data_IF_913996455323
#
_entry.id   IF_913996455323
#
_cell.length_a   1.000
_cell.length_b   1.000
_cell.length_c   1.000
_cell.angle_alpha   90.00
_cell.angle_beta   90.00
_cell.angle_gamma   90.00
#
_symmetry.space_group_name_H-M   'P 1'
#
loop_
_entity.id
_entity.type
_entity.pdbx_description
1 polymer ?
#
# COMPACT_ATOMS: atom_id res chain seq x y z
N UNK A 1 -26.57 7.70 -60.39
CA UNK A 1 -26.47 6.38 -59.54
C UNK A 1 -26.84 6.41 -58.25
N UNK A 2 -27.95 5.50 -57.89
CA UNK A 2 -28.48 6.55 -56.29
C UNK A 2 -28.00 5.57 -55.42
N UNK A 3 -27.00 6.67 -54.42
CA UNK A 3 -26.14 5.90 -53.63
C UNK A 3 -26.81 5.54 -52.48
N UNK A 4 -26.42 5.09 -51.63
CA UNK A 4 -27.31 4.89 -49.99
C UNK A 4 -26.47 5.80 -49.12
N UNK A 5 -27.41 6.15 -48.43
CA UNK A 5 -26.22 7.55 -47.23
C UNK A 5 -25.44 6.55 -46.12
N UNK A 6 -25.87 5.40 -46.24
CA UNK A 6 -24.93 4.33 -45.72
C UNK A 6 -23.84 3.60 -45.81
N UNK A 7 -23.67 3.95 -47.18
CA UNK A 7 -22.52 3.28 -48.41
C UNK A 7 -21.21 3.56 -47.80
N UNK A 8 -19.95 3.14 -47.72
CA UNK A 8 -18.67 3.71 -47.02
C UNK A 8 -18.05 4.02 -48.72
N UNK A 9 -17.70 5.41 -48.23
CA UNK A 9 -16.98 5.85 -49.64
C UNK A 9 -15.15 5.67 -49.38
N UNK A 10 -15.06 5.98 -48.15
CA UNK A 10 -13.81 6.14 -47.87
C UNK A 10 -13.23 5.24 -46.44
N UNK A 11 -11.90 4.92 -46.39
CA UNK A 11 -11.62 4.08 -45.27
C UNK A 11 -10.06 4.19 -44.65
N UNK A 12 -10.01 4.38 -43.49
CA UNK A 12 -8.83 4.05 -43.18
C UNK A 12 -8.78 2.91 -42.17
N UNK A 13 -8.20 1.88 -42.11
CA UNK A 13 -7.98 1.04 -41.43
C UNK A 13 -6.37 0.79 -40.81
N UNK A 14 -6.27 0.37 -39.60
CA UNK A 14 -5.28 0.48 -38.58
C UNK A 14 -4.93 -1.20 -37.75
N UNK A 15 -4.15 -1.57 -38.40
CA UNK A 15 -3.59 -2.54 -37.54
C UNK A 15 -2.57 -2.87 -36.62
N UNK A 16 -2.87 -2.47 -35.56
CA UNK A 16 -1.50 -2.45 -34.42
C UNK A 16 -1.30 -3.93 -33.98
N UNK A 17 -1.27 -4.64 -34.19
CA UNK A 17 -1.54 -6.81 -33.99
C UNK A 17 -2.52 -7.02 -33.01
N UNK A 18 -3.52 -6.60 -32.96
CA UNK A 18 -4.97 -6.47 -31.69
C UNK A 18 -6.23 -6.80 -32.61
N UNK A 19 -5.81 -7.10 -34.32
CA UNK A 19 -6.63 -7.46 -34.84
C UNK A 19 -7.49 -5.56 -35.56
N UNK A 20 -7.51 -5.36 -36.85
CA UNK A 20 -7.94 -4.52 -37.64
C UNK A 20 -8.78 -3.34 -36.84
N UNK A 21 -8.74 -2.61 -36.39
CA UNK A 21 -9.42 -1.39 -36.33
C UNK A 21 -9.69 -0.65 -37.58
N UNK A 22 -11.36 -0.59 -38.16
CA UNK A 22 -11.50 0.69 -39.56
C UNK A 22 -12.34 1.42 -38.97
N UNK A 23 -11.74 3.00 -39.55
CA UNK A 23 -12.62 4.40 -39.47
C UNK A 23 -12.99 4.41 -40.83
N UNK A 24 -14.40 4.70 -40.89
CA UNK A 24 -14.85 4.28 -41.80
C UNK A 24 -15.84 5.90 -42.42
N UNK A 25 -15.94 6.65 -43.85
CA UNK A 25 -16.52 7.19 -43.60
C UNK A 25 -17.48 7.34 -44.51
N UNK A 26 -19.27 7.29 -44.72
CA UNK A 26 -20.10 7.27 -45.81
C UNK A 26 -20.69 8.38 -46.51
N UNK A 27 -21.25 7.45 -47.41
CA UNK A 27 -21.84 8.82 -48.57
C UNK A 27 -22.13 10.17 -47.72
N UNK A 28 -23.56 9.98 -47.18
CA UNK A 28 -23.96 11.01 -46.33
C UNK A 28 -23.29 11.68 -46.06
N UNK A 29 -22.31 11.75 -44.80
CA UNK A 29 -21.54 11.95 -44.24
C UNK A 29 -20.16 12.87 -44.37
N UNK A 30 -19.91 12.32 -46.21
CA UNK A 30 -19.07 13.31 -47.00
C UNK A 30 -19.72 14.47 -47.74
N UNK A 31 -21.25 14.32 -47.99
CA UNK A 31 -21.52 15.30 -48.78
C UNK A 31 -21.62 16.95 -48.62
N UNK A 32 -21.27 16.88 -47.30
CA UNK A 32 -21.07 18.28 -46.43
C UNK A 32 -20.06 18.41 -45.64
N UNK A 33 -19.15 17.84 -45.63
CA UNK A 33 -17.94 17.69 -44.93
C UNK A 33 -16.76 19.02 -45.59
N UNK A 34 -16.45 19.31 -44.47
CA UNK A 34 -15.19 20.14 -44.70
C UNK A 34 -13.55 19.63 -44.65
N UNK A 35 -12.81 19.82 -45.07
CA UNK A 35 -11.36 19.05 -44.75
C UNK A 35 -11.10 19.36 -43.15
N UNK A 36 -11.32 20.29 -42.60
CA UNK A 36 -11.43 20.30 -40.79
C UNK A 36 -12.18 19.61 -39.85
N UNK A 37 -13.77 19.31 -40.57
CA UNK A 37 -13.91 18.29 -39.78
C UNK A 37 -13.82 16.81 -40.68
N UNK A 38 -12.63 17.09 -41.50
CA UNK A 38 -12.46 15.11 -41.75
C UNK A 38 -11.28 15.59 -40.75
N UNK A 39 -10.34 16.22 -40.91
CA UNK A 39 -9.50 16.29 -39.60
C UNK A 39 -10.09 15.51 -38.41
N UNK A 40 -10.90 16.43 -37.64
CA UNK A 40 -11.17 16.02 -36.46
C UNK A 40 -12.06 15.16 -36.23
N UNK A 41 -12.99 14.04 -37.25
CA UNK A 41 -13.80 13.13 -37.32
C UNK A 41 -12.71 11.81 -37.34
N UNK A 42 -11.49 12.01 -37.89
CA UNK A 42 -10.41 11.01 -37.69
C UNK A 42 -9.69 11.02 -36.36
N UNK A 43 -9.63 12.29 -36.08
CA UNK A 43 -8.63 12.44 -34.27
C UNK A 43 -9.42 12.14 -33.76
N UNK A 44 -11.32 12.59 -33.66
CA UNK A 44 -11.99 12.04 -32.42
C UNK A 44 -12.36 10.57 -32.88
N UNK A 45 -11.67 9.68 -33.46
CA UNK A 45 -12.27 8.31 -33.61
C UNK A 45 -11.27 7.51 -32.47
N UNK A 46 -10.00 8.21 -32.00
CA UNK A 46 -9.25 7.62 -31.06
C UNK A 46 -8.19 6.85 -30.95
N UNK A 47 -7.72 6.37 -32.36
CA UNK A 47 -7.29 5.36 -32.78
C UNK A 47 -5.30 5.09 -33.26
N UNK A 48 -4.94 5.75 -32.22
CA UNK A 48 -3.18 6.27 -32.40
C UNK A 48 -3.04 6.71 -33.75
N UNK A 49 -4.11 7.17 -34.29
CA UNK A 49 -3.85 7.76 -35.54
C UNK A 49 -4.37 9.04 -35.46
N UNK A 50 -3.53 10.05 -36.80
CA UNK A 50 -3.57 11.44 -36.33
C UNK A 50 -3.61 11.82 -37.69
N UNK A 51 -4.66 12.92 -37.89
CA UNK A 51 -4.92 13.48 -39.35
C UNK A 51 -4.40 15.14 -39.17
N UNK A 52 -4.13 15.94 -39.91
CA UNK A 52 -4.09 17.24 -39.71
C UNK A 52 -3.80 18.12 -41.30
N UNK A 53 -4.29 19.36 -41.67
CA UNK A 53 -3.48 19.83 -42.52
C UNK A 53 -3.27 20.97 -42.42
N UNK A 54 -2.46 21.49 -43.36
CA UNK A 54 -1.68 22.39 -42.83
C UNK A 54 -0.53 22.67 -44.04
N UNK A 55 -0.46 23.86 -44.67
CA UNK A 55 -0.28 24.73 -45.97
C UNK A 55 -0.50 23.80 -47.32
N UNK A 56 -1.86 23.52 -47.34
CA UNK A 56 -2.43 22.29 -48.71
C UNK A 56 -2.34 21.38 -48.55
N UNK A 57 -1.33 20.70 -47.35
CA UNK A 57 -0.85 19.34 -47.07
C UNK A 57 -1.88 18.73 -46.19
N UNK A 58 -2.46 17.63 -46.41
CA UNK A 58 -3.57 16.79 -45.91
C UNK A 58 -2.26 15.56 -44.78
N UNK A 59 -1.96 15.10 -43.68
CA UNK A 59 -0.75 14.28 -43.43
C UNK A 59 -1.48 13.48 -42.54
N UNK A 60 -1.40 11.92 -42.39
CA UNK A 60 -2.11 11.11 -42.14
C UNK A 60 -0.49 10.30 -41.06
N UNK A 61 -0.59 10.42 -39.50
CA UNK A 61 0.15 9.69 -39.11
C UNK A 61 0.22 8.23 -38.31
N UNK A 62 0.90 7.60 -37.54
CA UNK A 62 0.20 6.68 -36.64
C UNK A 62 1.34 6.95 -35.45
N UNK A 63 0.72 6.74 -34.48
CA UNK A 63 1.60 7.07 -33.24
C UNK A 63 2.01 6.29 -32.69
N UNK A 64 1.99 4.70 -33.23
CA UNK A 64 3.06 3.55 -32.89
C UNK A 64 4.05 3.06 -33.84
N UNK A 65 5.36 3.25 -33.65
CA UNK A 65 6.39 2.44 -33.80
C UNK A 65 6.08 1.64 -34.53
N UNK A 66 7.27 0.55 -35.41
CA UNK A 66 7.14 -0.23 -35.44
C UNK A 66 6.57 -0.97 -36.96
N UNK A 67 7.34 -1.60 -37.40
CA UNK A 67 6.70 -2.48 -38.67
C UNK A 67 5.10 -3.09 -39.20
N UNK A 68 4.94 -3.69 -37.38
CA UNK A 68 3.38 -4.55 -37.09
C UNK A 68 2.49 -3.65 -37.65
N UNK A 69 3.04 -2.01 -37.16
CA UNK A 69 1.91 -1.56 -37.23
C UNK A 69 1.65 -0.10 -38.28
N UNK A 70 0.43 -1.13 -39.18
CA UNK A 70 0.20 -0.48 -40.30
C UNK A 70 -1.30 0.74 -40.42
N UNK A 71 -0.91 1.03 -41.58
CA UNK A 71 -2.08 2.07 -41.69
C UNK A 71 -2.45 1.75 -42.99
N UNK A 72 -3.31 1.43 -43.06
CA UNK A 72 -3.91 1.29 -44.70
C UNK A 72 -4.72 2.30 -45.47
N UNK A 73 -4.64 3.10 -46.29
CA UNK A 73 -5.50 4.06 -46.38
C UNK A 73 -6.42 3.78 -47.97
N UNK A 74 -7.60 3.79 -47.93
CA UNK A 74 -8.98 3.04 -49.13
C UNK A 74 -10.06 4.29 -49.59
N UNK A 75 -10.08 4.16 -50.88
CA UNK A 75 -10.74 5.15 -51.35
C UNK A 75 -12.14 3.79 -52.19
N UNK A 76 -13.20 4.02 -51.49
CA UNK A 76 -14.31 2.98 -51.85
C UNK A 76 -14.99 3.29 -53.18
N UNK A 77 -15.28 4.40 -52.81
CA UNK A 77 -15.95 5.25 -54.43
C UNK A 77 -15.15 6.10 -54.99
N UNK A 78 -16.01 6.61 -56.45
CA UNK A 78 -15.66 7.46 -57.34
C UNK A 78 -16.04 9.20 -56.34
N UNK A 79 -16.81 9.09 -55.12
CA UNK A 79 -17.33 10.86 -55.18
C UNK A 79 -16.04 10.89 -53.82
N UNK A 80 -15.77 10.01 -52.88
CA UNK A 80 -14.61 10.33 -52.54
C UNK A 80 -13.37 10.50 -52.86
N UNK A 81 -12.89 9.72 -54.24
CA UNK A 81 -12.05 10.54 -55.47
C UNK A 81 -12.29 11.54 -55.65
N UNK A 82 -12.95 12.26 -56.10
CA UNK A 82 -13.48 13.62 -56.64
C UNK A 82 -13.47 14.51 -55.41
N UNK A 83 -13.69 14.17 -54.37
CA UNK A 83 -13.51 15.10 -53.12
C UNK A 83 -12.38 14.90 -52.75
N UNK A 84 -11.47 14.40 -52.86
CA UNK A 84 -9.78 14.76 -52.37
C UNK A 84 -8.90 15.38 -53.74
N UNK A 85 -9.67 15.29 -54.91
CA UNK A 85 -9.01 15.35 -56.18
C UNK A 85 -9.65 17.09 -56.06
N UNK A 86 -10.95 17.38 -55.73
CA UNK A 86 -11.21 18.84 -55.49
C UNK A 86 -10.57 19.37 -54.67
N UNK A 87 -9.92 19.03 -53.28
CA UNK A 87 -8.84 19.46 -52.60
C UNK A 87 -6.97 19.33 -53.11
N UNK A 88 -6.80 19.10 -54.13
CA UNK A 88 -5.77 18.94 -54.71
C UNK A 88 -5.21 18.11 -54.32
N UNK A 89 -5.51 16.91 -53.45
CA UNK A 89 -4.69 15.42 -53.52
C UNK A 89 -5.44 14.73 -54.00
N UNK A 90 -4.00 13.39 -54.64
CA UNK A 90 -4.57 12.67 -55.20
C UNK A 90 -5.03 12.83 -56.68
N UNK A 91 -4.47 13.89 -57.28
CA UNK A 91 -4.80 14.16 -58.40
C UNK A 91 -3.91 13.58 -59.16
N UNK A 92 -2.81 13.39 -59.20
CA UNK A 92 -1.23 12.54 -60.03
C UNK A 92 -0.56 13.20 -59.39
N UNK A 93 -0.02 14.84 -59.29
CA UNK A 93 1.18 15.77 -59.34
C UNK A 93 1.80 15.15 -58.67
N UNK A 94 2.93 15.12 -58.60
CA UNK A 94 4.38 14.76 -58.27
C UNK A 94 4.61 15.27 -56.84
N UNK A 95 3.89 16.52 -56.27
CA UNK A 95 3.91 17.40 -54.99
C UNK A 95 2.84 16.44 -54.22
N UNK A 96 2.52 15.56 -54.34
CA UNK A 96 1.17 14.86 -53.86
C UNK A 96 2.49 13.38 -52.84
N UNK A 97 2.89 13.38 -51.95
CA UNK A 97 3.58 11.71 -51.35
C UNK A 97 2.61 11.44 -50.24
N UNK A 98 2.43 9.77 -50.98
CA UNK A 98 1.53 9.13 -49.84
C UNK A 98 2.96 8.25 -49.56
N UNK A 99 3.27 8.19 -48.32
CA UNK A 99 4.24 7.09 -48.19
C UNK A 99 6.05 6.86 -48.31
N UNK A 100 6.52 8.31 -48.90
CA UNK A 100 7.59 8.90 -48.87
C UNK A 100 8.21 8.42 -50.32
N UNK A 101 7.17 7.75 -50.80
CA UNK A 101 8.18 7.67 -52.51
C UNK A 101 8.06 8.23 -53.51
N UNK A 102 7.85 9.77 -53.36
CA UNK A 102 8.20 10.46 -54.38
C UNK A 102 7.33 10.70 -55.98
N UNK A 103 6.42 9.90 -55.90
CA UNK A 103 5.95 9.68 -56.91
C UNK A 103 4.38 9.73 -56.80
N UNK A 104 3.77 11.37 -57.14
CA UNK A 104 2.10 11.40 -57.59
C UNK A 104 1.43 10.34 -57.18
N UNK A 105 0.42 10.40 -56.38
CA UNK A 105 -0.88 9.41 -56.63
C UNK A 105 -2.23 9.51 -56.86
N UNK A 106 -2.95 8.93 -58.05
CA UNK A 106 -4.37 9.27 -58.23
C UNK A 106 -5.49 8.45 -57.85
N UNK A 107 -6.05 9.12 -56.78
CA UNK A 107 -7.73 8.74 -55.83
C UNK A 107 -8.42 8.26 -56.73
N UNK A 108 -8.61 6.96 -57.21
CA UNK A 108 -9.88 6.27 -57.89
C UNK A 108 -10.86 5.44 -57.20
N UNK A 109 -12.03 5.22 -57.05
CA UNK A 109 -12.27 4.26 -56.81
C UNK A 109 -11.36 2.91 -56.53
N UNK A 110 -11.58 2.36 -55.69
CA UNK A 110 -10.70 1.08 -55.47
C UNK A 110 -9.04 1.25 -54.95
N UNK A 111 -8.82 3.10 -55.32
CA UNK A 111 -7.38 2.96 -54.23
C UNK A 111 -6.93 2.13 -53.12
N UNK A 112 -6.18 1.66 -53.10
CA UNK A 112 -5.61 1.30 -51.40
C UNK A 112 -3.98 1.48 -51.31
N UNK A 113 -3.55 2.02 -50.23
CA UNK A 113 -2.36 1.94 -50.20
C UNK A 113 -2.00 1.33 -48.16
N UNK A 114 -0.76 0.51 -48.48
CA UNK A 114 -0.56 0.38 -46.72
C UNK A 114 0.77 1.19 -46.50
N UNK A 115 0.78 2.05 -45.34
CA UNK A 115 1.82 2.09 -44.97
C UNK A 115 2.15 1.91 -43.88
N UNK A 116 3.51 0.96 -43.24
CA UNK A 116 4.21 1.08 -41.92
C UNK A 116 5.22 1.39 -40.98
N UNK A 117 5.66 1.75 -40.37
CA UNK A 117 6.72 1.76 -39.13
C UNK A 117 7.64 0.76 -40.05
N UNK A 118 9.28 1.29 -38.94
CA UNK A 118 10.39 0.21 -39.35
C UNK A 118 10.56 -0.27 -37.83
N UNK A 119 11.05 -1.41 -37.50
CA UNK A 119 11.74 -1.69 -36.11
C UNK A 119 12.80 -1.01 -35.93
N UNK A 120 13.19 -1.09 -34.55
CA UNK A 120 14.78 -0.63 -34.33
C UNK A 120 15.39 -1.61 -34.50
N UNK A 121 16.96 -1.36 -34.21
CA UNK A 121 17.75 -2.42 -34.03
C UNK A 121 19.03 -1.41 -32.64
N UNK A 122 19.68 -2.43 -32.03
CA UNK A 122 20.39 -1.60 -30.60
C UNK A 122 21.87 -3.37 -30.95
N UNK A 123 22.49 -2.36 -30.72
CA UNK A 123 23.51 -3.57 -30.41
C UNK A 123 24.28 -2.85 -29.04
N UNK A 124 24.16 -4.40 -27.83
CA UNK A 124 24.25 -3.76 -26.55
C UNK A 124 25.88 -4.90 -26.57
N UNK A 125 26.75 -4.97 -25.76
CA UNK A 125 27.88 -5.34 -25.58
C UNK A 125 28.42 -6.60 -27.28
N UNK A 126 28.09 -5.80 -28.21
CA UNK A 126 28.70 -6.86 -29.42
C UNK A 126 27.07 -7.62 -29.79
N UNK A 127 25.85 -7.94 -28.97
CA UNK A 127 25.36 -8.48 -29.82
C UNK A 127 23.99 -7.48 -29.86
N UNK A 128 23.36 -7.81 -31.22
CA UNK A 128 22.14 -7.42 -31.82
C UNK A 128 21.29 -7.86 -31.33
N UNK A 129 20.26 -7.22 -31.16
CA UNK A 129 18.83 -6.98 -30.58
C UNK A 129 17.93 -6.17 -31.95
N UNK A 130 17.17 -7.04 -32.40
CA UNK A 130 16.39 -6.46 -34.04
C UNK A 130 14.83 -7.03 -33.42
N UNK A 131 14.44 -6.20 -33.73
CA UNK A 131 12.75 -6.26 -34.01
C UNK A 131 12.11 -5.47 -32.70
N UNK A 132 13.02 -4.67 -32.55
CA UNK A 132 12.27 -3.25 -31.58
C UNK A 132 10.83 -2.88 -31.90
N UNK A 133 9.96 -2.70 -31.28
CA UNK A 133 8.60 -2.21 -32.35
C UNK A 133 8.68 -0.90 -31.39
N UNK A 134 9.46 -0.38 -30.71
CA UNK A 134 9.08 0.95 -29.98
C UNK A 134 10.74 1.72 -29.51
N UNK A 135 10.83 2.46 -29.11
CA UNK A 135 11.75 3.53 -28.91
C UNK A 135 12.60 3.11 -27.96
N UNK A 136 12.03 1.75 -27.13
CA UNK A 136 12.55 1.29 -25.79
C UNK A 136 12.93 -0.19 -25.91
N UNK A 137 13.85 -0.55 -25.61
CA UNK A 137 14.24 -1.86 -25.48
C UNK A 137 15.16 -2.39 -24.07
N UNK A 138 14.59 -3.20 -23.04
CA UNK A 138 14.77 -4.06 -21.88
C UNK A 138 15.83 -5.05 -21.80
N UNK A 139 16.90 -5.11 -21.72
CA UNK A 139 18.04 -5.61 -22.28
C UNK A 139 18.99 -6.49 -20.82
N UNK A 140 18.81 -7.27 -20.33
CA UNK A 140 19.98 -7.22 -18.86
C UNK A 140 19.07 -7.22 -17.85
N UNK A 141 17.88 -6.59 -17.93
CA UNK A 141 17.06 -5.83 -16.78
C UNK A 141 17.49 -4.31 -17.05
N UNK A 142 18.33 -3.98 -17.90
CA UNK A 142 18.17 -2.21 -18.19
C UNK A 142 17.61 -1.97 -18.95
N UNK A 143 16.42 -0.60 -18.79
CA UNK A 143 15.79 -0.44 -20.17
C UNK A 143 16.56 0.99 -20.58
N UNK A 144 16.74 0.41 -22.33
CA UNK A 144 17.34 1.92 -23.22
C UNK A 144 16.48 2.27 -23.46
N UNK A 145 16.55 3.79 -23.29
CA UNK A 145 15.26 4.82 -24.16
C UNK A 145 16.49 5.33 -25.62
N UNK A 146 15.56 4.97 -27.03
CA UNK A 146 16.61 5.25 -27.69
C UNK A 146 16.12 6.10 -28.45
N UNK A 147 17.09 7.22 -28.21
CA UNK A 147 16.54 8.87 -28.66
C UNK A 147 17.07 8.92 -30.25
N UNK A 148 18.27 8.65 -30.77
CA UNK A 148 18.84 8.91 -32.01
C UNK A 148 19.72 8.15 -32.08
N UNK A 149 19.83 7.92 -33.61
CA UNK A 149 20.91 6.59 -34.03
C UNK A 149 22.43 7.02 -33.86
N UNK A 150 23.55 6.41 -33.29
CA UNK A 150 24.72 6.48 -32.41
C UNK A 150 25.52 6.35 -33.98
N UNK A 151 26.26 7.84 -34.60
CA UNK A 151 27.39 6.95 -35.03
C UNK A 151 28.68 6.29 -34.39
N UNK A 152 28.76 6.56 -33.19
CA UNK A 152 30.00 5.58 -32.21
C UNK A 152 29.18 4.83 -30.88
N UNK A 153 30.12 3.83 -30.54
CA UNK A 153 29.24 3.41 -29.40
C UNK A 153 29.39 4.27 -28.16
N UNK A 154 28.20 3.75 -27.49
CA UNK A 154 27.87 5.18 -26.33
C UNK A 154 28.82 4.02 -25.17
N UNK A 155 28.80 4.67 -24.05
CA UNK A 155 29.24 3.66 -23.16
C UNK A 155 28.33 3.84 -21.53
N UNK A 156 27.65 2.73 -21.28
CA UNK A 156 26.52 3.14 -20.39
C UNK A 156 26.95 2.05 -19.28
N UNK A 157 27.71 2.83 -18.03
CA UNK A 157 27.94 1.94 -16.76
C UNK A 157 26.96 1.58 -15.92
N UNK A 158 26.66 0.54 -15.25
CA UNK A 158 25.71 0.52 -14.35
C UNK A 158 26.35 0.36 -13.14
N UNK A 159 26.01 1.05 -11.73
CA UNK A 159 26.77 0.67 -10.62
C UNK A 159 25.51 0.81 -8.94
N UNK A 160 26.09 0.07 -8.20
CA UNK A 160 25.30 0.09 -7.60
C UNK A 160 25.00 1.28 -6.53
N UNK A 161 24.15 1.84 -6.49
CA UNK A 161 23.33 3.09 -6.23
C UNK A 161 23.83 2.56 -3.41
N UNK A 162 24.71 3.03 -3.40
CA UNK A 162 24.90 2.41 -2.23
C UNK A 162 24.36 3.98 -1.28
N UNK A 163 23.74 5.16 -1.69
CA UNK A 163 23.78 6.52 -1.03
C UNK A 163 22.19 5.86 -0.93
N UNK A 164 21.34 5.48 -1.65
CA UNK A 164 19.71 4.64 -1.27
C UNK A 164 19.51 4.05 -0.42
N UNK A 165 20.85 2.83 -0.27
CA UNK A 165 20.60 1.60 0.97
C UNK A 165 21.21 2.53 1.63
N UNK A 166 21.96 2.93 2.03
CA UNK A 166 22.11 4.11 3.44
C UNK A 166 21.27 4.89 4.17
N UNK A 167 20.30 5.39 2.39
CA UNK A 167 19.38 6.02 3.68
C UNK A 167 18.06 5.41 3.99
N UNK A 168 17.86 4.18 3.48
CA UNK A 168 17.31 3.13 3.73
C UNK A 168 17.56 2.53 5.21
N UNK A 169 19.06 2.59 5.57
CA UNK A 169 19.38 1.98 6.92
C UNK A 169 18.96 2.76 7.55
N UNK A 170 19.47 4.17 7.60
CA UNK A 170 18.90 5.45 8.30
C UNK A 170 17.57 5.49 8.58
N UNK A 171 17.05 5.58 7.88
CA UNK A 171 15.55 4.95 8.24
C UNK A 171 15.13 3.67 8.83
N UNK A 172 15.45 3.37 8.55
CA UNK A 172 15.51 1.54 9.82
C UNK A 172 15.66 2.25 10.85
N UNK A 173 17.23 2.90 11.03
CA UNK A 173 17.46 3.11 12.72
C UNK A 173 16.66 4.10 13.13
N UNK A 174 16.10 4.69 12.52
CA UNK A 174 15.76 6.14 12.91
C UNK A 174 13.76 5.39 13.48
N UNK A 175 13.67 4.60 13.01
CA UNK A 175 12.51 3.81 13.06
C UNK A 175 12.12 2.69 14.70
N UNK A 176 13.20 2.04 14.64
CA UNK A 176 13.71 1.09 15.55
C UNK A 176 14.05 2.20 17.04
N UNK A 177 14.72 3.43 16.62
CA UNK A 177 14.40 3.81 17.97
C UNK A 177 13.31 4.44 18.26
N UNK A 178 12.60 4.77 17.84
CA UNK A 178 11.17 5.58 17.59
C UNK A 178 10.31 4.50 18.51
N UNK A 179 10.37 2.72 17.92
CA UNK A 179 9.44 1.69 18.15
C UNK A 179 10.29 1.83 19.69
N UNK A 180 10.77 1.60 19.60
CA UNK A 180 12.30 1.12 21.02
C UNK A 180 12.12 2.38 21.77
N UNK A 181 11.62 3.37 21.91
CA UNK A 181 11.39 4.52 22.19
C UNK A 181 9.93 4.80 23.03
N UNK A 182 8.35 4.26 22.30
CA UNK A 182 7.16 3.70 22.38
C UNK A 182 7.03 3.01 23.45
N UNK A 183 7.25 1.77 23.03
CA UNK A 183 7.27 0.66 24.14
C UNK A 183 7.93 1.07 25.81
N UNK A 184 9.20 1.87 25.48
CA UNK A 184 9.71 1.90 26.78
C UNK A 184 9.35 2.74 27.77
N UNK A 185 8.38 3.99 27.43
CA UNK A 185 7.94 4.80 27.93
C UNK A 185 6.72 3.95 28.47
N UNK A 186 6.10 3.28 28.02
CA UNK A 186 4.69 2.38 28.09
C UNK A 186 4.89 1.29 29.13
N UNK A 187 6.22 0.86 29.26
CA UNK A 187 7.09 -0.36 29.79
C UNK A 187 7.30 0.45 31.21
N UNK A 188 7.91 1.60 31.36
CA UNK A 188 8.50 2.39 32.79
C UNK A 188 7.63 3.66 32.95
N UNK A 189 6.19 3.62 32.19
CA UNK A 189 4.98 4.95 32.52
C UNK A 189 5.18 4.58 34.08
N UNK A 190 5.21 6.08 34.84
CA UNK A 190 4.98 5.99 36.60
C UNK A 190 3.45 5.52 36.99
N UNK A 191 3.45 4.58 37.61
CA UNK A 191 2.45 4.18 38.41
C UNK A 191 2.09 5.31 39.52
N UNK A 192 0.77 5.98 39.14
CA UNK A 192 0.21 6.68 41.08
C UNK A 192 -0.60 6.06 41.45
N UNK A 193 -0.08 5.02 42.29
CA UNK A 193 -0.83 4.27 43.34
C UNK A 193 -1.93 4.41 44.20
N UNK A 194 -1.83 6.30 44.16
CA UNK A 194 -2.71 6.42 45.14
C UNK A 194 -3.94 7.19 45.01
N UNK A 195 -4.45 6.48 43.19
CA UNK A 195 -5.16 6.81 42.31
C UNK A 195 -6.20 6.13 42.02
N UNK A 196 -7.27 5.27 42.45
CA UNK A 196 -7.92 4.32 42.62
C UNK A 196 -9.17 4.89 41.57
N UNK A 197 -9.62 3.47 41.45
CA UNK A 197 -10.92 3.78 40.17
C UNK A 197 -12.16 4.41 41.53
N UNK A 198 -12.11 5.61 40.88
CA UNK A 198 -13.78 6.55 41.71
C UNK A 198 -14.93 5.82 41.83
N UNK A 199 -15.65 5.81 43.32
CA UNK A 199 -17.09 5.27 42.95
C UNK A 199 -18.13 6.44 42.80
N UNK A 200 -19.29 6.06 42.21
CA UNK A 200 -20.21 7.11 41.77
C UNK A 200 -20.53 8.20 42.61
N UNK A 201 -20.51 7.95 44.16
CA UNK A 201 -20.79 8.99 44.95
C UNK A 201 -19.43 9.62 45.54
N UNK A 202 -18.60 9.53 45.45
CA UNK A 202 -17.27 10.19 45.17
C UNK A 202 -17.16 11.51 43.36
N UNK A 203 -17.38 11.00 42.59
CA UNK A 203 -17.80 11.18 41.31
C UNK A 203 -18.51 12.51 41.21
N UNK A 204 -19.79 12.08 42.21
CA UNK A 204 -20.97 13.26 42.11
C UNK A 204 -20.45 14.34 43.05
N UNK A 205 -19.53 14.25 43.70
CA UNK A 205 -18.66 15.16 44.76
C UNK A 205 -17.73 16.31 43.80
N UNK A 206 -17.15 15.73 43.05
CA UNK A 206 -15.99 16.51 42.12
C UNK A 206 -17.00 16.80 40.99
N UNK A 207 -15.66 17.99 40.06
CA UNK A 207 -16.23 18.19 38.95
C UNK A 207 -15.54 17.91 37.11
N UNK A 208 -16.34 17.62 36.48
CA UNK A 208 -15.90 16.97 35.30
C UNK A 208 -14.09 17.23 35.42
N UNK A 209 -13.77 18.39 35.09
CA UNK A 209 -12.14 18.50 35.21
C UNK A 209 -11.01 17.38 36.49
N UNK A 210 -11.56 17.52 37.35
CA UNK A 210 -11.36 16.54 38.55
C UNK A 210 -11.39 15.61 38.11
N UNK A 211 -12.15 14.98 37.69
CA UNK A 211 -12.87 13.72 37.39
C UNK A 211 -11.48 13.07 36.14
N UNK A 212 -11.76 13.98 35.26
CA UNK A 212 -10.57 13.80 34.21
C UNK A 212 -9.30 13.61 34.44
N UNK A 213 -9.00 14.69 35.40
CA UNK A 213 -7.44 14.19 35.99
C UNK A 213 -7.39 13.31 37.03
N UNK A 214 -8.04 12.98 37.57
CA UNK A 214 -7.93 11.54 38.24
C UNK A 214 -7.71 10.40 37.43
N UNK A 215 -8.78 10.03 36.57
CA UNK A 215 -9.23 9.44 35.81
C UNK A 215 -7.52 8.76 34.95
N UNK A 216 -7.20 10.27 34.61
CA UNK A 216 -6.15 9.80 33.87
C UNK A 216 -4.53 9.14 35.09
N UNK A 217 -4.61 9.71 36.36
CA UNK A 217 -3.93 9.34 37.13
C UNK A 217 -4.09 7.85 37.68
N UNK A 218 -5.18 7.23 37.38
CA UNK A 218 -5.27 6.01 38.31
C UNK A 218 -5.40 5.10 36.53
N UNK A 219 -5.79 5.64 35.27
CA UNK A 219 -4.70 4.90 34.22
C UNK A 219 -3.51 4.80 33.93
N UNK A 220 -2.88 5.74 34.95
CA UNK A 220 -1.25 5.72 34.70
C UNK A 220 -0.51 4.62 34.91
N UNK A 221 0.25 4.11 33.96
CA UNK A 221 1.56 3.24 34.41
C UNK A 221 0.15 1.53 34.29
N UNK A 222 -0.55 1.37 33.42
CA UNK A 222 -1.63 0.08 33.20
C UNK A 222 -0.51 -0.56 32.78
N UNK A 223 0.30 -0.26 31.96
CA UNK A 223 1.48 -0.90 31.72
C UNK A 223 2.99 -1.19 31.64
N UNK A 224 2.82 -0.57 33.06
CA UNK A 224 4.59 -0.81 33.71
C UNK A 224 4.40 -1.78 34.42
N UNK A 225 5.82 -1.84 33.57
CA UNK A 225 6.68 -3.52 33.78
C UNK A 225 5.37 -5.05 33.26
N UNK A 226 4.96 -4.46 32.43
CA UNK A 226 4.02 -5.66 31.37
C UNK A 226 4.86 -6.28 30.68
N UNK A 227 4.84 -7.63 31.05
CA UNK A 227 5.20 -8.60 30.59
C UNK A 227 5.17 -8.77 28.44
N UNK A 228 4.43 -8.78 28.20
CA UNK A 228 4.47 -8.78 26.96
C UNK A 228 5.13 -7.74 26.54
N UNK A 229 5.11 -6.65 26.79
CA UNK A 229 5.78 -5.31 26.31
C UNK A 229 7.22 -5.75 26.27
N UNK A 230 7.47 -5.62 27.75
CA UNK A 230 9.32 -6.88 28.22
C UNK A 230 9.37 -7.71 27.05
N UNK A 231 8.76 -8.34 27.01
CA UNK A 231 9.23 -9.81 25.71
C UNK A 231 9.28 -9.11 24.51
N UNK A 232 8.53 -8.35 24.09
CA UNK A 232 9.02 -7.82 22.65
C UNK A 232 10.21 -7.20 22.70
N UNK A 233 10.21 -5.81 23.80
CA UNK A 233 11.65 -5.32 23.88
C UNK A 233 12.48 -6.14 23.53
N UNK A 234 12.80 -6.54 24.34
CA UNK A 234 14.22 -7.80 24.62
C UNK A 234 14.41 -8.73 23.44
N UNK A 235 13.18 -9.05 22.91
CA UNK A 235 13.27 -9.86 21.61
C UNK A 235 13.65 -9.18 20.24
N UNK A 236 13.41 -7.89 20.46
CA UNK A 236 13.61 -6.61 19.41
C UNK A 236 14.91 -6.85 19.45
N UNK A 237 16.18 -6.54 20.46
CA UNK A 237 17.53 -5.83 20.90
C UNK A 237 18.10 -7.58 20.34
N UNK A 238 17.70 -8.83 20.80
CA UNK A 238 17.81 -9.91 20.22
C UNK A 238 18.27 -9.88 18.82
N UNK A 239 16.87 -9.83 17.97
CA UNK A 239 17.28 -9.92 16.64
C UNK A 239 17.68 -9.20 15.70
N UNK A 240 18.15 -7.51 16.25
CA UNK A 240 19.75 -7.16 16.05
C UNK A 240 20.49 -7.53 16.10
N UNK A 241 21.06 -8.24 17.50
CA UNK A 241 22.37 -8.45 18.00
C UNK A 241 22.79 -9.64 17.50
N UNK A 242 21.78 -10.61 17.10
CA UNK A 242 21.95 -12.19 16.51
C UNK A 242 22.53 -12.05 15.73
N UNK A 243 23.89 -12.72 15.38
CA UNK A 243 24.48 -12.84 13.97
C UNK A 243 23.57 -13.49 12.78
N UNK A 244 23.70 -13.36 11.61
CA UNK A 244 22.72 -14.18 10.58
C UNK A 244 23.00 -15.61 9.78
N UNK A 245 22.83 -16.60 10.49
CA UNK A 245 23.52 -17.53 10.18
C UNK A 245 23.38 -18.38 8.59
N UNK A 246 24.87 -19.27 8.11
CA UNK A 246 24.94 -19.56 6.60
C UNK A 246 24.94 -17.99 5.71
N UNK A 247 25.40 -16.85 6.24
CA UNK A 247 25.99 -16.12 5.77
C UNK A 247 27.21 -16.24 5.29
N UNK A 248 27.93 -16.37 3.84
CA UNK A 248 29.02 -16.61 3.32
C UNK A 248 30.05 -15.26 3.58
N UNK A 249 31.20 -15.03 3.91
CA UNK A 249 31.69 -14.00 4.30
C UNK A 249 32.42 -13.48 5.80
N UNK A 250 32.60 -11.80 6.00
CA UNK A 250 33.00 -11.77 7.41
C UNK A 250 31.93 -10.52 7.88
N UNK A 251 30.56 -10.42 6.41
CA UNK A 251 29.74 -9.54 7.44
C UNK A 251 28.46 -10.35 7.60
N UNK A 252 28.46 -11.19 9.16
CA UNK A 252 26.99 -11.60 9.42
C UNK A 252 26.27 -11.21 10.23
N UNK A 253 26.39 -10.45 10.57
CA UNK A 253 25.27 -8.93 11.83
C UNK A 253 25.54 -7.83 11.71
N UNK A 254 24.01 -7.36 12.00
CA UNK A 254 23.78 -5.94 11.84
C UNK A 254 25.00 -4.93 12.50
N UNK A 255 25.70 -5.38 13.60
CA UNK A 255 26.83 -4.89 14.40
C UNK A 255 27.99 -4.99 13.52
N UNK A 256 28.31 -5.92 12.64
CA UNK A 256 29.92 -6.11 11.73
C UNK A 256 29.68 -4.60 10.40
N UNK A 257 28.39 -4.33 9.93
CA UNK A 257 27.43 -3.65 9.11
C UNK A 257 28.21 -2.15 9.80
N UNK A 258 28.24 -1.67 11.28
CA UNK A 258 27.83 -0.38 11.71
C UNK A 258 26.60 0.32 12.47
N UNK A 259 25.72 -0.81 12.49
CA UNK A 259 25.02 -0.74 13.91
C UNK A 259 25.54 -1.27 15.36
N UNK A 260 25.13 -0.06 15.98
CA UNK A 260 25.73 -0.51 17.28
C UNK A 260 24.83 -0.05 18.15
N UNK A 261 24.58 -0.37 19.50
CA UNK A 261 23.75 -0.01 20.54
C UNK A 261 24.24 0.98 21.42
N UNK A 262 24.13 1.88 21.74
CA UNK A 262 24.49 3.73 22.42
C UNK A 262 23.96 3.37 23.90
N UNK A 263 22.80 2.30 24.19
CA UNK A 263 22.79 2.86 25.34
C UNK A 263 22.03 1.89 26.56
N UNK A 264 22.30 1.58 27.40
CA UNK A 264 21.25 0.39 28.18
C UNK A 264 20.30 0.01 27.78
N UNK A 265 19.50 1.38 27.36
CA UNK A 265 17.98 1.06 26.89
C UNK A 265 17.87 0.66 25.34
N UNK A 266 19.05 0.14 24.91
CA UNK A 266 18.77 -0.46 23.27
C UNK A 266 19.06 0.20 22.11
N UNK A 267 18.76 1.75 22.38
CA UNK A 267 18.90 2.23 21.13
C UNK A 267 19.94 2.20 20.38
N UNK A 268 20.01 2.73 19.05
CA UNK A 268 20.74 2.05 17.50
C UNK A 268 21.37 3.36 17.36
N UNK A 269 22.62 3.02 16.38
CA UNK A 269 23.12 4.42 15.48
C UNK A 269 23.59 3.74 14.92
N UNK A 270 23.73 4.24 13.64
CA UNK A 270 24.74 3.89 12.11
C UNK A 270 25.97 4.65 12.37
N UNK A 271 27.07 3.86 12.21
CA UNK A 271 28.17 3.99 11.32
C UNK A 271 28.15 4.28 9.62
N UNK A 272 27.71 5.06 9.28
CA UNK A 272 27.95 5.38 7.85
C UNK A 272 29.00 5.01 6.81
N UNK A 273 30.60 5.21 7.65
CA UNK A 273 31.76 4.43 7.03
C UNK A 273 31.81 3.48 6.62
N UNK A 274 31.50 2.74 8.03
CA UNK A 274 31.20 0.89 8.09
C UNK A 274 30.59 0.33 7.29
N UNK A 275 28.87 0.99 6.83
CA UNK A 275 28.37 0.47 6.32
C UNK A 275 28.59 0.67 4.63
N UNK A 276 29.26 1.79 4.14
CA UNK A 276 29.53 2.14 2.99
C UNK A 276 30.82 1.45 2.78
N UNK A 277 31.95 0.67 3.67
CA UNK A 277 32.83 -0.35 3.44
C UNK A 277 32.35 -1.61 3.07
N UNK A 278 31.46 -2.19 4.32
CA UNK A 278 30.48 -3.39 3.69
C UNK A 278 30.11 -3.50 2.19
N UNK A 279 29.36 -2.50 2.15
CA UNK A 279 28.45 -2.48 1.13
C UNK A 279 29.42 -2.61 -0.39
N UNK A 280 30.53 -2.14 0.00
CA UNK A 280 31.59 -2.15 -1.27
C UNK A 280 32.32 -3.35 -1.33
N UNK A 281 32.52 -3.72 -0.42
CA UNK A 281 33.37 -5.35 0.01
C UNK A 281 32.85 -6.22 -0.33
N UNK A 282 31.42 -6.82 0.42
CA UNK A 282 30.35 -7.69 0.20
C UNK A 282 28.84 -7.43 0.17
N UNK A 283 28.35 -6.95 -0.75
CA UNK A 283 26.66 -6.08 -1.03
C UNK A 283 25.89 -7.08 -0.94
N UNK A 284 26.34 -8.30 -1.30
CA UNK A 284 25.27 -10.00 -0.94
C UNK A 284 25.02 -9.91 0.68
N UNK A 285 26.33 -10.52 1.46
CA UNK A 285 26.15 -10.33 3.25
C UNK A 285 25.46 -8.98 3.96
N UNK A 286 25.37 -7.84 3.10
CA UNK A 286 24.79 -6.82 3.47
C UNK A 286 23.50 -7.11 3.61
N UNK A 287 23.13 -7.27 2.04
CA UNK A 287 21.09 -7.85 1.90
C UNK A 287 20.57 -9.08 2.48
N UNK A 288 21.92 -9.97 3.13
CA UNK A 288 21.20 -11.46 3.73
C UNK A 288 21.40 -10.50 5.13
N UNK A 289 21.91 -9.53 5.69
CA UNK A 289 22.12 -9.77 7.09
C UNK A 289 20.17 -8.99 7.13
N UNK A 290 19.71 -8.02 6.30
CA UNK A 290 18.89 -8.05 6.23
C UNK A 290 17.39 -8.47 5.90
N UNK A 291 17.46 -9.24 4.65
CA UNK A 291 16.40 -9.52 3.87
C UNK A 291 16.60 -10.92 4.12
N UNK A 292 17.25 -11.67 3.99
CA UNK A 292 18.01 -13.45 4.11
C UNK A 292 16.23 -13.34 4.72
N UNK A 293 15.69 -14.25 4.18
CA UNK A 293 14.33 -15.33 4.44
C UNK A 293 14.84 -16.90 5.19
N UNK A 294 14.75 -16.67 6.49
CA UNK A 294 14.84 -18.17 7.06
C UNK A 294 14.03 -18.58 6.50
N UNK A 295 14.23 -20.30 7.24
CA UNK A 295 13.44 -21.87 6.52
C UNK A 295 12.10 -21.47 7.19
N UNK A 296 11.23 -21.46 6.43
CA UNK A 296 9.50 -21.11 7.45
C UNK A 296 9.18 -22.94 7.70
N UNK A 297 9.02 -22.81 8.99
CA UNK A 297 8.37 -24.09 9.35
C UNK A 297 7.20 -24.00 8.75
N UNK A 298 5.92 -24.70 8.28
CA UNK A 298 4.45 -24.96 7.88
C UNK A 298 4.20 -25.43 9.40
N UNK A 299 4.23 -25.99 10.44
CA UNK A 299 3.91 -26.59 11.53
C UNK A 299 3.67 -25.89 12.75
N UNK A 300 4.75 -25.15 12.89
CA UNK A 300 5.13 -23.64 13.77
C UNK A 300 4.14 -22.86 13.27
N UNK A 301 4.50 -22.44 11.99
CA UNK A 301 4.40 -21.12 11.12
C UNK A 301 4.98 -19.87 11.72
N UNK A 302 6.21 -20.17 12.01
CA UNK A 302 7.61 -19.58 12.24
C UNK A 302 8.84 -19.80 11.09
N UNK A 303 9.11 -18.70 10.89
CA UNK A 303 10.39 -19.10 10.21
C UNK A 303 11.74 -18.98 11.00
N UNK A 304 13.06 -19.91 10.74
CA UNK A 304 13.93 -19.65 11.29
C UNK A 304 14.82 -18.90 11.73
N UNK A 305 14.61 -18.40 13.65
CA UNK A 305 15.34 -17.34 13.45
C UNK A 305 16.57 -17.23 13.08
N UNK A 306 17.78 -18.53 13.13
CA UNK A 306 19.17 -18.24 13.26
C UNK A 306 19.45 -17.62 11.90
N UNK A 307 18.76 -18.14 11.43
CA UNK A 307 18.70 -18.30 9.74
C UNK A 307 18.30 -17.13 8.96
N UNK A 308 17.10 -16.42 9.56
CA UNK A 308 16.42 -15.46 9.24
C UNK A 308 17.63 -14.03 9.25
N UNK A 309 17.22 -12.89 8.12
CA UNK A 309 18.18 -11.17 8.59
C UNK A 309 17.02 -10.62 9.16
N UNK A 310 17.15 -9.50 9.75
CA UNK A 310 16.96 -8.39 10.58
C UNK A 310 15.77 -7.97 10.63
N UNK A 311 14.96 -7.79 8.90
CA UNK A 311 13.64 -7.59 8.86
C UNK A 311 12.18 -8.73 9.16
N UNK A 312 13.21 -9.87 8.99
CA UNK A 312 12.14 -10.96 9.25
C UNK A 312 12.12 -11.29 10.38
N UNK A 313 13.16 -10.93 11.51
CA UNK A 313 12.88 -11.40 12.42
C UNK A 313 12.26 -10.85 13.68
N UNK A 314 12.64 -8.90 13.37
CA UNK A 314 11.29 -7.99 13.81
C UNK A 314 10.02 -8.29 13.48
N UNK A 315 9.68 -8.55 12.14
CA UNK A 315 8.48 -8.56 11.92
C UNK A 315 7.65 -9.99 12.41
N UNK A 316 8.60 -11.15 12.77
CA UNK A 316 7.92 -12.52 13.98
C UNK A 316 7.66 -11.90 15.24
N UNK A 317 8.79 -11.20 15.65
CA UNK A 317 8.98 -10.68 17.09
C UNK A 317 7.46 -9.83 17.44
N UNK A 318 7.33 -8.95 16.39
CA UNK A 318 5.97 -8.03 16.75
C UNK A 318 4.73 -8.68 16.35
N UNK A 319 4.49 -9.84 14.89
CA UNK A 319 3.49 -10.87 14.66
C UNK A 319 3.08 -11.48 15.94
N UNK A 320 4.53 -12.01 17.31
CA UNK A 320 4.29 -12.95 17.99
C UNK A 320 3.31 -11.90 19.50
N UNK A 321 4.26 -10.85 19.32
CA UNK A 321 3.90 -10.10 20.06
C UNK A 321 2.53 -9.68 20.80
N UNK A 322 1.80 -8.92 19.38
CA UNK A 322 0.82 -8.87 18.83
C UNK A 322 -0.07 -9.93 19.08
N UNK A 323 -0.02 -11.02 18.77
CA UNK A 323 -0.65 -12.12 18.86
C UNK A 323 -0.85 -13.00 20.10
N UNK A 324 -0.20 -12.40 21.31
CA UNK A 324 0.23 -12.60 23.16
C UNK A 324 -0.40 -11.89 23.28
N UNK A 325 -0.60 -10.50 23.05
CA UNK A 325 -1.53 -9.58 23.68
C UNK A 325 -2.67 -9.69 23.37
N UNK A 326 -3.37 -9.97 22.13
CA UNK A 326 -4.51 -10.32 21.37
C UNK A 326 -5.06 -11.28 22.42
N UNK A 327 -4.31 -12.42 22.67
CA UNK A 327 -4.76 -13.30 23.43
C UNK A 327 -5.22 -13.45 24.51
N UNK A 328 -4.32 -12.18 25.73
CA UNK A 328 -4.33 -11.93 26.55
C UNK A 328 -5.54 -10.96 27.08
N UNK A 329 -5.28 -9.86 26.09
CA UNK A 329 -6.17 -8.31 26.36
C UNK A 329 -7.37 -8.16 25.15
N UNK A 330 -7.25 -9.26 24.36
CA UNK A 330 -8.35 -9.10 23.20
C UNK A 330 -8.34 -8.16 22.27
N UNK A 331 -8.69 -8.12 21.55
CA UNK A 331 -9.03 -7.30 20.23
C UNK A 331 -9.93 -6.28 20.20
N UNK A 332 -11.14 -6.58 21.00
CA UNK A 332 -12.81 -6.35 21.25
C UNK A 332 -12.63 -5.05 22.38
N UNK A 333 -13.41 -4.28 22.40
CA UNK A 333 -13.77 -3.71 23.98
C UNK A 333 -14.78 -4.13 24.14
N UNK A 334 -15.60 -5.24 23.74
CA UNK A 334 -16.62 -6.66 24.28
C UNK A 334 -15.91 -7.34 25.35
N UNK A 335 -16.51 -7.70 26.33
CA UNK A 335 -16.20 -8.38 27.42
C UNK A 335 -15.85 -10.15 26.99
N UNK A 336 -16.85 -10.38 25.56
CA UNK A 336 -17.03 -11.56 25.16
C UNK A 336 -16.30 -11.67 23.67
N UNK A 337 -15.43 -11.74 24.61
CA UNK A 337 -14.25 -11.60 23.15
C UNK A 337 -13.32 -12.99 23.10
N UNK A 338 -13.59 -13.64 24.28
CA UNK A 338 -12.62 -15.20 24.68
C UNK A 338 -10.89 -14.73 25.18
N UNK A 339 -10.58 -13.65 25.24
CA UNK A 339 -9.31 -13.22 26.01
C UNK A 339 -9.23 -13.30 27.43
N UNK A 340 -7.96 -13.91 28.00
CA UNK A 340 -7.88 -13.90 29.16
C UNK A 340 -8.53 -13.25 30.31
N UNK A 341 -8.48 -11.44 29.80
CA UNK A 341 -8.67 -10.59 30.42
C UNK A 341 -10.07 -10.33 30.47
N UNK A 342 -10.76 -10.34 29.31
CA UNK A 342 -12.49 -11.27 29.12
C UNK A 342 -13.12 -11.45 30.01
N UNK A 343 -12.65 -13.07 30.13
CA UNK A 343 -12.83 -13.71 30.75
C UNK A 343 -13.11 -13.34 32.12
N UNK A 344 -11.89 -12.99 32.49
CA UNK A 344 -12.04 -12.87 33.80
C UNK A 344 -12.70 -11.68 34.81
N UNK A 345 -13.11 -10.59 33.47
CA UNK A 345 -14.09 -9.38 33.45
C UNK A 345 -15.11 -10.37 33.84
N UNK A 346 -15.91 -11.07 33.07
CA UNK A 346 -17.46 -12.36 33.50
C UNK A 346 -17.25 -12.86 34.81
N UNK A 347 -16.20 -13.40 34.58
CA UNK A 347 -16.09 -14.10 36.43
C UNK A 347 -16.58 -13.20 37.76
N UNK A 348 -15.77 -12.13 37.73
CA UNK A 348 -15.88 -10.74 38.50
C UNK A 348 -17.33 -10.38 38.53
N UNK A 349 -17.91 -9.95 37.03
CA UNK A 349 -19.43 -9.64 37.16
C UNK A 349 -20.48 -10.65 38.00
N UNK A 350 -19.95 -11.99 37.69
CA UNK A 350 -20.82 -13.24 38.02
C UNK A 350 -20.84 -13.05 39.51
N UNK A 351 -19.30 -13.24 40.32
CA UNK A 351 -19.37 -13.04 41.75
C UNK A 351 -19.36 -11.49 42.25
N UNK A 352 -20.18 -10.72 41.60
CA UNK A 352 -20.51 -9.37 42.21
C UNK A 352 -21.85 -9.13 42.19
N UNK A 353 -22.46 -9.62 40.54
CA UNK A 353 -24.08 -10.18 40.85
C UNK A 353 -24.41 -11.08 41.99
N UNK A 354 -23.75 -12.63 42.53
CA UNK A 354 -24.15 -13.37 43.60
C UNK A 354 -23.91 -12.39 44.80
N UNK A 355 -22.58 -11.72 45.26
CA UNK A 355 -22.55 -10.61 46.27
C UNK A 355 -24.10 -9.92 46.62
N UNK A 356 -24.14 -9.13 45.21
CA UNK A 356 -25.23 -8.38 45.95
C UNK A 356 -26.71 -9.08 45.97
N UNK A 357 -26.62 -10.11 45.17
CA UNK A 357 -27.91 -11.10 45.99
C UNK A 357 -27.74 -11.61 47.42
N UNK A 358 -26.79 -11.52 47.97
CA UNK A 358 -26.84 -12.29 48.89
C UNK A 358 -26.70 -10.73 50.41
N UNK A 359 -25.95 -9.63 49.62
CA UNK A 359 -26.04 -8.66 50.35
C UNK A 359 -27.92 -7.65 50.69
N UNK A 360 -28.60 -7.94 49.76
CA UNK A 360 -30.04 -8.19 49.48
C UNK A 360 -30.68 -8.49 50.48
N UNK A 361 -30.20 -10.09 50.44
CA UNK A 361 -31.25 -11.14 51.83
C UNK A 361 -30.72 -10.54 52.85
N UNK A 362 -29.34 -10.22 53.14
CA UNK A 362 -28.98 -10.00 55.09
C UNK A 362 -29.94 -8.25 55.03
N UNK A 363 -29.87 -7.52 54.36
CA UNK A 363 -30.69 -6.70 54.39
C UNK A 363 -31.86 -6.90 54.97
N UNK A 364 -32.85 -7.75 53.70
CA UNK A 364 -33.61 -8.06 54.60
C UNK A 364 -34.04 -8.54 55.73
N UNK A 365 -33.20 -9.75 56.08
CA UNK A 365 -33.13 -9.68 57.48
C UNK A 365 -33.03 -8.98 58.42
N UNK A 366 -32.10 -8.21 58.25
CA UNK A 366 -31.89 -6.90 59.40
C UNK A 366 -32.77 -6.01 59.55
N UNK A 367 -33.84 -6.01 58.21
CA UNK A 367 -35.05 -5.41 58.29
C UNK A 367 -35.87 -6.59 59.18
N UNK A 368 -36.06 -7.56 59.06
CA UNK A 368 -37.03 -8.75 59.63
C UNK A 368 -36.43 -8.93 61.61
N UNK A 369 -35.50 -8.19 61.35
CA UNK A 369 -35.19 -7.88 63.00
C UNK A 369 -35.03 -7.16 63.93
N UNK A 370 -35.34 -5.77 63.23
CA UNK A 370 -35.90 -4.40 63.34
C UNK A 370 -37.30 -4.45 63.94
N UNK A 371 -38.04 -4.82 62.80
CA UNK A 371 -39.54 -5.16 62.98
C UNK A 371 -39.85 -5.98 64.20
N UNK A 372 -39.21 -7.07 64.35
CA UNK A 372 -39.16 -8.21 65.74
C UNK A 372 -39.00 -7.44 66.48
N UNK A 373 -37.74 -6.74 66.82
CA UNK A 373 -37.65 -5.63 68.07
C UNK A 373 -38.61 -4.53 68.42
N UNK A 374 -39.04 -3.75 67.48
CA UNK A 374 -40.37 -2.89 67.33
C UNK A 374 -41.41 -3.53 67.88
N UNK A 375 -41.83 -4.85 67.88
CA UNK A 375 -42.74 -5.43 68.41
C UNK A 375 -42.98 -5.63 69.57
N UNK A 376 -41.81 -6.08 69.65
CA UNK A 376 -41.09 -6.08 71.35
C UNK A 376 -41.28 -4.97 72.30
N UNK A 377 -40.42 -4.25 71.80
CA UNK A 377 -40.55 -2.67 72.29
C UNK A 377 -42.14 -2.60 72.51
N UNK A 378 -43.07 -2.04 71.52
CA UNK A 378 -44.36 -2.45 71.74
C UNK A 378 -45.03 -2.88 72.85
N UNK A 379 -45.05 -4.54 72.89
CA UNK A 379 -45.49 -5.30 73.61
C UNK A 379 -44.98 -4.81 75.47
N UNK A 380 -43.75 -4.22 75.35
CA UNK A 380 -43.02 -3.81 76.65
C UNK A 380 -43.54 -2.74 76.92
N UNK A 381 -44.22 -1.64 75.81
CA UNK A 381 -44.76 -0.39 76.18
C UNK A 381 -46.13 -0.54 77.18
N UNK A 382 -46.83 -1.51 76.33
CA UNK A 382 -48.11 -1.85 76.63
C UNK A 382 -48.05 -2.57 78.20
N UNK A 383 -47.44 -3.38 78.95
CA UNK A 383 -47.20 -4.35 79.54
C UNK A 383 -46.46 -3.03 80.67
N UNK A 384 -45.92 -2.13 80.64
CA UNK A 384 -45.45 -1.06 81.62
C UNK A 384 -46.84 0.01 81.80
N UNK A 385 -47.56 -0.10 80.76
CA UNK A 385 -49.00 0.92 80.79
C UNK A 385 -49.74 0.23 81.72
N UNK A 386 -49.90 -0.93 81.15
CA UNK A 386 -50.77 -2.28 82.23
C UNK A 386 -50.76 -2.06 83.74
N UNK A 387 -48.95 -2.27 84.33
CA UNK A 387 -48.11 -2.33 85.64
C UNK A 387 -48.72 -0.76 86.10
N UNK A 388 -48.58 0.30 85.35
CA UNK A 388 -49.05 1.60 85.97
C UNK A 388 -50.07 1.92 86.11
N UNK A 389 -51.28 1.29 85.52
CA UNK A 389 -52.68 1.50 85.40
C UNK A 389 -53.24 0.58 86.85
N UNK A 390 -52.76 -0.58 87.38
CA UNK A 390 -53.03 -1.29 87.83
C UNK A 390 -52.19 -0.94 89.39
N UNK A 391 -51.31 -0.09 89.73
CA UNK A 391 -50.68 1.04 90.94
C UNK A 391 -51.40 2.38 91.16
N UNK A 392 -52.61 2.67 90.28
CA UNK A 392 -53.73 4.08 91.10
C UNK A 392 -54.52 3.38 91.15
#
# INVERSE_FOLDING_TARGET
TRHDENEQVFGINFNDGHGGQGWTMTYGALFNMTIDDLVNDINSAGRNIKASFTDGVFKLSNDLAGEGNKTTFKIQDELAGKFFKELGIGDGSASQELGGSGTGKTFNAGYETEIAGSNGEIVVDGRSYTNITDNRATIGGVTYTLLDKTETAASVTVTQDQSSIIDRVKQFVEDYNTMLQSLQDKYNETKYSDYDVLTKTQEDGMTKEQIEKWNDKAKSGLLNRDKYIGDIISKMREALSTPVEGISGQYNSAFNIGIRTITDQGKIELDEEKLKKALTAEPNSVYEIFGKMGEYDSNTKTSDFSTSGVAQRLSDVFNNGMKSIKSHAGVSTEVDDNSELGNRIKDWQDKMSDFKTKMKAFEDLLYKKYDAMELALQKLAMTMNYVSFNQQ
#
